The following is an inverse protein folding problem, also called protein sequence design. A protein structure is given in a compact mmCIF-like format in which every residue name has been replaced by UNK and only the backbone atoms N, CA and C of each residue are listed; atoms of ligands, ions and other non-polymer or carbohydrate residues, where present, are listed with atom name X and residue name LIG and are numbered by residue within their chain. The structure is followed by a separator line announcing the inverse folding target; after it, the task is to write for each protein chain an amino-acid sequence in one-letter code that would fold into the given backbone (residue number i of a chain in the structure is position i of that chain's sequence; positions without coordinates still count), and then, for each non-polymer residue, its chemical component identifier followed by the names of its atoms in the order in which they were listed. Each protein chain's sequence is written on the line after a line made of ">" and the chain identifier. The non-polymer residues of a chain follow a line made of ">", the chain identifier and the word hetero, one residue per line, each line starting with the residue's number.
data_IF_368808891675
#
_entry.id   IF_368808891675
#
_cell.length_a   1.000
_cell.length_b   1.000
_cell.length_c   1.000
_cell.angle_alpha   90.00
_cell.angle_beta   90.00
_cell.angle_gamma   90.00
#
_symmetry.space_group_name_H-M   'P 1'
#
loop_
_entity.id
_entity.type
_entity.pdbx_description
1 polymer ?
#
# COMPACT_ATOMS: atom_id res chain seq x y z
N UNK A 1 -8.69 23.13 -10.15
CA UNK A 1 -8.87 22.05 -8.77
C UNK A 1 -7.02 21.76 -8.68
N UNK A 2 -7.07 21.39 -7.31
CA UNK A 2 -6.01 21.16 -6.37
C UNK A 2 -5.96 19.31 -6.59
N UNK A 3 -4.65 18.99 -7.36
CA UNK A 3 -4.24 17.42 -7.91
C UNK A 3 -2.99 16.75 -7.27
N UNK A 4 -3.07 15.97 -6.58
CA UNK A 4 -1.73 15.28 -6.40
C UNK A 4 -1.32 14.89 -7.70
N UNK A 5 -0.09 14.94 -8.01
CA UNK A 5 0.33 14.45 -9.38
C UNK A 5 1.78 13.51 -9.05
N UNK A 6 2.20 13.37 -9.58
CA UNK A 6 3.39 12.21 -9.72
C UNK A 6 4.96 13.15 -9.07
N UNK A 7 4.92 14.49 -9.63
CA UNK A 7 6.14 15.42 -9.15
C UNK A 7 5.99 16.02 -7.75
N UNK A 8 4.99 15.33 -7.01
CA UNK A 8 4.76 16.11 -5.15
C UNK A 8 5.23 14.89 -4.52
N UNK A 9 5.76 13.71 -4.87
CA UNK A 9 5.31 12.26 -4.30
C UNK A 9 6.65 12.21 -4.72
N UNK A 10 7.95 12.34 -3.62
CA UNK A 10 9.30 11.81 -3.85
C UNK A 10 10.45 10.29 -4.03
N UNK A 11 9.46 9.49 -3.53
CA UNK A 11 9.66 8.01 -3.73
C UNK A 11 9.27 7.12 -4.87
N UNK A 12 9.70 5.83 -5.02
CA UNK A 12 9.22 5.42 -5.95
C UNK A 12 8.82 3.94 -5.02
N UNK A 13 7.75 3.52 -5.29
CA UNK A 13 7.51 1.95 -5.22
C UNK A 13 7.14 0.63 -6.06
N UNK A 14 7.15 -0.78 -5.87
CA UNK A 14 6.57 -1.64 -6.90
C UNK A 14 5.29 -1.98 -6.10
N UNK A 15 4.50 -2.10 -6.85
CA UNK A 15 2.96 -2.59 -5.99
C UNK A 15 2.42 -3.92 -6.56
N UNK A 16 2.73 -4.71 -6.58
CA UNK A 16 1.66 -6.21 -6.89
C UNK A 16 0.29 -6.74 -6.14
N UNK A 17 -0.46 -6.52 -6.87
CA UNK A 17 -2.08 -6.04 -6.67
C UNK A 17 -2.22 -7.60 -6.04
N UNK A 18 -3.22 -8.17 -5.37
CA UNK A 18 -3.83 -9.04 -4.65
C UNK A 18 -4.98 -9.55 -5.94
N UNK A 19 -5.21 -10.58 -6.83
CA UNK A 19 -6.32 -10.53 -8.14
C UNK A 19 -7.42 -11.63 -7.50
N UNK A 20 -6.92 -12.42 -6.21
CA UNK A 20 -8.18 -13.38 -5.70
C UNK A 20 -7.19 -14.42 -4.85
N UNK A 21 -7.53 -15.78 -4.53
CA UNK A 21 -7.32 -16.97 -3.79
C UNK A 21 -7.18 -18.09 -4.92
N UNK A 22 -6.26 -18.66 -4.67
CA UNK A 22 -6.19 -19.95 -5.85
C UNK A 22 -5.83 -21.32 -5.27
N UNK A 23 -5.89 -22.55 -5.44
CA UNK A 23 -6.17 -23.74 -4.87
C UNK A 23 -4.88 -23.67 -3.66
N UNK A 24 -3.40 -22.48 -4.33
CA UNK A 24 -2.38 -23.19 -3.38
C UNK A 24 -2.26 -21.65 -2.30
N UNK A 25 -3.43 -20.76 -2.39
CA UNK A 25 -3.19 -19.29 -1.59
C UNK A 25 -3.10 -18.07 -2.34
N UNK A 26 -2.82 -17.13 -1.74
CA UNK A 26 -3.33 -15.50 -2.77
C UNK A 26 -2.80 -15.73 -3.50
N UNK A 27 -2.95 -15.35 -4.89
CA UNK A 27 -2.94 -15.18 -6.53
C UNK A 27 -2.63 -13.90 -6.73
N UNK A 28 -1.20 -13.17 -7.13
CA UNK A 28 -1.26 -11.53 -7.26
C UNK A 28 -1.06 -11.84 -8.96
N UNK A 29 -1.28 -10.02 -9.27
CA UNK A 29 -1.08 -9.55 -10.76
C UNK A 29 0.48 -9.66 -10.63
N UNK A 30 1.12 -9.31 -12.00
CA UNK A 30 2.44 -9.01 -12.64
C UNK A 30 2.95 -7.51 -11.51
N UNK A 31 3.82 -7.37 -10.95
CA UNK A 31 4.10 -6.28 -10.21
C UNK A 31 4.49 -5.04 -11.46
N UNK A 32 3.93 -3.82 -10.93
CA UNK A 32 3.83 -2.37 -11.46
C UNK A 32 4.43 -1.88 -10.97
N UNK A 33 6.05 -1.33 -11.61
CA UNK A 33 7.03 -0.67 -10.98
C UNK A 33 7.04 0.64 -11.39
N UNK A 34 7.79 1.15 -10.07
CA UNK A 34 8.19 2.56 -10.14
C UNK A 34 6.72 3.68 -9.87
N UNK A 35 6.13 3.15 -8.82
CA UNK A 35 4.97 4.17 -9.17
C UNK A 35 4.98 5.18 -8.11
N UNK A 36 4.60 6.30 -8.40
CA UNK A 36 5.19 7.55 -7.32
C UNK A 36 4.59 7.61 -5.95
N UNK A 37 5.13 7.31 -4.64
CA UNK A 37 4.51 7.46 -3.56
C UNK A 37 5.42 8.60 -2.64
N UNK A 38 4.54 8.82 -1.92
CA UNK A 38 5.16 8.99 0.03
C UNK A 38 5.62 8.62 0.71
N UNK A 39 6.50 7.72 1.16
CA UNK A 39 6.52 6.72 2.54
C UNK A 39 7.50 7.18 3.78
N UNK A 40 7.06 6.75 4.45
CA UNK A 40 7.38 7.43 5.95
C UNK A 40 7.30 6.33 7.01
N UNK A 41 8.95 5.94 7.69
CA UNK A 41 8.10 4.99 9.06
C UNK A 41 7.66 5.51 10.02
N UNK A 42 6.39 5.46 10.10
CA UNK A 42 4.95 5.56 11.28
C UNK A 42 4.66 4.25 11.46
N UNK A 43 4.95 4.03 12.88
CA UNK A 43 4.27 3.06 13.94
C UNK A 43 2.80 3.23 13.83
N UNK A 44 1.91 2.40 13.44
CA UNK A 44 0.54 2.17 13.78
C UNK A 44 -0.12 0.92 14.28
N UNK A 45 -0.74 0.82 15.07
CA UNK A 45 -1.48 -0.39 15.90
C UNK A 45 -2.59 -0.33 14.61
N UNK A 46 -3.21 -1.50 14.36
CA UNK A 46 -4.26 -1.72 12.87
C UNK A 46 -4.40 -3.10 13.55
N UNK A 47 -5.65 -3.63 13.80
CA UNK A 47 -6.37 -4.82 13.85
C UNK A 47 -6.58 -5.05 12.22
N UNK A 48 -5.57 -6.62 12.07
CA UNK A 48 -5.30 -7.35 10.79
C UNK A 48 -7.31 -7.57 10.64
N UNK A 49 -7.98 -7.21 9.53
CA UNK A 49 -9.29 -7.66 8.76
C UNK A 49 -9.60 -8.42 7.81
N UNK A 50 -8.37 -9.15 7.29
CA UNK A 50 -8.28 -9.31 6.09
C UNK A 50 -8.66 -11.01 6.74
N UNK A 51 -9.81 -11.67 6.23
CA UNK A 51 -9.94 -13.02 6.49
C UNK A 51 -9.11 -14.37 6.44
N UNK A 52 -8.11 -14.21 5.26
CA UNK A 52 -7.66 -14.61 4.89
C UNK A 52 -6.06 -14.71 5.55
N UNK A 53 -5.69 -14.10 6.71
CA UNK A 53 -4.67 -13.63 6.57
C UNK A 53 -4.71 -14.48 7.83
N UNK A 54 -3.20 -14.76 8.04
CA UNK A 54 -2.87 -15.70 9.11
C UNK A 54 -2.27 -14.89 10.83
N UNK A 55 -2.69 -13.75 10.42
CA UNK A 55 -2.96 -12.68 11.53
C UNK A 55 -4.32 -12.27 11.48
N UNK A 56 -5.75 -12.75 11.37
CA UNK A 56 -7.14 -12.13 10.97
C UNK A 56 -7.49 -12.20 12.64
N UNK A 57 -7.77 -10.83 12.56
CA UNK A 57 -8.38 -10.34 14.07
C UNK A 57 -7.63 -10.03 15.20
N UNK A 58 -6.43 -10.01 14.92
CA UNK A 58 -5.31 -9.74 15.89
C UNK A 58 -4.80 -8.70 15.58
N UNK A 59 -4.50 -7.76 16.83
CA UNK A 59 -3.45 -6.02 16.77
C UNK A 59 -2.51 -6.71 16.07
N UNK A 60 -1.74 -6.19 15.02
CA UNK A 60 -0.71 -5.70 13.97
C UNK A 60 -0.37 -4.43 14.21
N UNK A 61 1.15 -4.36 14.24
CA UNK A 61 1.93 -2.76 14.18
C UNK A 61 2.12 -3.15 13.05
N UNK A 62 1.44 -1.57 12.07
CA UNK A 62 2.33 -1.64 11.07
C UNK A 62 3.94 -0.65 10.75
N UNK A 63 4.40 -0.21 10.32
CA UNK A 63 6.00 -0.04 10.48
C UNK A 63 5.91 1.38 9.25
N UNK A 64 4.94 1.18 8.43
CA UNK A 64 5.15 2.23 7.42
C UNK A 64 4.27 2.94 7.28
N UNK A 65 4.12 4.16 6.76
CA UNK A 65 2.65 4.68 6.23
C UNK A 65 3.27 5.30 4.35
N UNK A 66 2.33 4.93 3.76
CA UNK A 66 2.59 5.40 2.06
C UNK A 66 1.43 6.08 1.70
N UNK A 67 1.77 7.23 1.01
CA UNK A 67 0.28 7.91 0.69
C UNK A 67 1.06 8.05 -1.29
N UNK A 68 0.02 7.19 -1.63
CA UNK A 68 -0.25 7.11 -3.28
C UNK A 68 -1.09 7.71 -4.46
N UNK A 69 -1.15 7.81 -5.45
CA UNK A 69 -1.92 8.29 -6.34
C UNK A 69 -3.79 7.55 -6.47
N UNK A 70 -4.44 8.03 -6.60
CA UNK A 70 -5.74 6.75 -7.14
C UNK A 70 -6.06 6.14 -7.88
N UNK A 71 -5.23 6.37 -9.05
CA UNK A 71 -5.09 5.20 -9.86
C UNK A 71 -4.23 4.16 -9.54
N UNK A 72 -3.62 4.20 -8.37
CA UNK A 72 -2.56 3.43 -7.76
C UNK A 72 -3.52 2.24 -7.08
N UNK A 73 -4.86 2.77 -6.71
CA UNK A 73 -5.46 1.61 -5.36
C UNK A 73 -4.94 0.60 -5.56
N UNK A 74 -5.02 0.42 -4.37
CA UNK A 74 -4.87 -1.26 -4.10
C UNK A 74 -5.68 -1.80 -2.54
N UNK A 75 -6.22 -2.94 -2.45
CA UNK A 75 -6.77 -3.93 -1.42
C UNK A 75 -5.53 -4.91 -0.57
N UNK A 76 -5.93 -4.56 0.91
CA UNK A 76 -5.50 -5.25 1.54
C UNK A 76 -5.00 -6.35 0.88
N UNK A 77 -3.74 -7.39 1.81
CA UNK A 77 -3.31 -8.03 0.85
C UNK A 77 -2.63 -8.05 0.00
N UNK A 78 -2.45 -7.35 -0.40
CA UNK A 78 -1.64 -6.69 -2.07
C UNK A 78 0.07 -6.24 -1.53
N UNK A 79 0.89 -6.64 -2.25
CA UNK A 79 2.24 -6.62 -1.71
C UNK A 79 2.47 -5.07 -2.38
N UNK A 80 3.53 -4.44 -1.43
CA UNK A 80 4.23 -3.01 -1.80
C UNK A 80 5.57 -3.29 -1.59
N UNK A 81 6.91 -3.14 -2.46
CA UNK A 81 8.06 -3.11 -2.21
C UNK A 81 8.22 -1.60 -2.03
N UNK A 82 9.16 -1.28 -1.32
CA UNK A 82 9.32 0.26 -0.91
C UNK A 82 11.14 0.12 -0.27
N UNK A 83 11.55 1.77 -0.79
CA UNK A 83 13.11 1.94 -0.66
C UNK A 83 13.52 1.07 -1.41
N UNK A 84 13.28 1.03 -2.83
CA UNK A 84 14.06 0.40 -3.57
C UNK A 84 15.37 0.52 -4.02
N UNK A 85 16.62 0.30 -4.41
CA UNK A 85 18.35 -0.09 -3.95
C UNK A 85 18.78 0.93 -2.98
N UNK A 86 18.24 0.86 -1.61
CA UNK A 86 18.49 0.94 -0.68
C UNK A 86 18.82 -0.02 -0.05
N UNK A 87 19.95 0.08 1.35
CA UNK A 87 19.37 -1.41 2.64
C UNK A 87 18.51 -1.59 2.82
N UNK A 88 17.31 -0.64 2.61
CA UNK A 88 16.19 -0.51 3.73
C UNK A 88 14.82 -1.43 2.85
N UNK A 89 15.31 -1.36 1.60
CA UNK A 89 14.41 -2.31 0.16
C UNK A 89 13.70 -3.29 1.08
N UNK A 90 12.61 -3.80 1.17
CA UNK A 90 11.69 -4.48 1.38
C UNK A 90 10.28 -4.96 0.90
N UNK A 91 9.53 -5.73 1.07
CA UNK A 91 7.86 -5.96 0.22
C UNK A 91 7.41 -6.39 1.35
N UNK A 92 6.27 -5.98 1.78
CA UNK A 92 5.56 -6.04 3.31
C UNK A 92 3.77 -6.07 2.19
N UNK A 93 3.27 -6.57 3.13
CA UNK A 93 1.76 -6.86 2.90
C UNK A 93 0.78 -5.63 2.85
N UNK A 94 0.21 -5.02 2.36
CA UNK A 94 -0.60 -4.09 2.88
C UNK A 94 -1.44 -4.94 3.99
N UNK A 95 -1.17 -3.82 5.28
CA UNK A 95 -2.66 -4.16 6.40
C UNK A 95 -3.48 -3.75 6.00
N UNK A 96 -3.61 -2.20 5.63
CA UNK A 96 -5.18 -1.59 5.71
C UNK A 96 -5.09 -0.56 4.41
N UNK A 97 -6.15 0.25 3.81
CA UNK A 97 -6.00 0.55 2.60
C UNK A 97 -7.04 2.14 2.80
N UNK A 98 -7.19 3.04 2.67
CA UNK A 98 -7.88 4.35 3.16
C UNK A 98 -7.64 4.95 1.94
N UNK A 99 -8.62 4.89 1.17
CA UNK A 99 -9.26 5.62 -0.11
C UNK A 99 -9.87 7.07 0.48
N UNK A 100 -9.25 8.10 -0.03
CA UNK A 100 -9.80 9.60 0.06
C UNK A 100 -10.46 10.53 -1.35
N UNK A 101 -11.77 10.64 -1.17
CA UNK A 101 -11.64 11.62 -2.57
C UNK A 101 -12.32 12.78 -2.20
N UNK A 102 -12.27 13.85 -2.95
CA UNK A 102 -12.20 15.33 -2.64
C UNK A 102 -12.63 15.97 -3.52
N UNK A 103 -13.80 17.14 -3.11
CA UNK A 103 -14.25 18.10 -4.24
C UNK A 103 -13.14 18.94 -4.86
N UNK A 104 -12.27 19.96 -3.63
CA UNK A 104 -11.11 20.68 -3.95
C UNK A 104 -10.07 20.36 -3.22
N UNK A 105 -9.34 19.31 -2.60
CA UNK A 105 -8.49 19.00 -2.16
C UNK A 105 -7.34 17.86 -2.78
N UNK A 106 -6.41 17.83 -2.84
CA UNK A 106 -5.87 16.90 -3.39
C UNK A 106 -6.29 15.16 -2.66
N UNK A 107 -7.20 14.55 -3.76
CA UNK A 107 -7.49 13.10 -3.58
C UNK A 107 -6.31 12.13 -3.72
N UNK A 108 -6.33 11.32 -2.79
CA UNK A 108 -4.76 9.84 -2.75
C UNK A 108 -5.47 8.67 -1.78
N UNK A 109 -4.50 7.32 -2.14
CA UNK A 109 -4.62 6.60 -1.30
C UNK A 109 -3.43 6.52 0.21
N UNK A 110 -3.90 6.15 0.98
CA UNK A 110 -3.04 5.90 2.46
C UNK A 110 -3.08 4.37 2.28
N UNK A 111 -2.04 3.93 2.92
CA UNK A 111 -1.30 2.53 3.04
C UNK A 111 -0.77 2.35 4.21
N UNK A 112 -1.50 1.55 4.75
CA UNK A 112 -0.18 0.59 5.98
C UNK A 112 0.01 -0.50 5.53
N UNK A 113 1.86 -0.62 5.83
CA UNK A 113 2.20 -2.19 5.95
C UNK A 113 2.59 -2.50 7.25
#
# INVERSE_FOLDING_TARGET
>A
MARLRARHLPHRIDITRLTGEGAEGPVWAAPVLSRPAYVEQKSKLIVDRRSTSSTAGAEVTSSEFIVILTDDDVLPGSQVTVYKGTPRERTADVLSSAFYSYPRTPSHVELYL
#
